data_IF_988657056629
#
_entry.id   IF_988657056629
#
_cell.length_a   1.000
_cell.length_b   1.000
_cell.length_c   1.000
_cell.angle_alpha   90.00
_cell.angle_beta   90.00
_cell.angle_gamma   90.00
#
_symmetry.space_group_name_H-M   'P 1'
#
loop_
_entity.id
_entity.type
_entity.pdbx_description
1 polymer ?
#
# COMPACT_ATOMS: atom_id res chain seq x y z
N UNK A 1 -7.48 8.11 35.35
CA UNK A 1 -7.01 7.60 33.94
C UNK A 1 -6.80 7.78 32.98
N UNK A 2 -8.26 8.03 32.29
CA UNK A 2 -7.92 9.05 31.02
C UNK A 2 -7.12 10.04 30.33
N UNK A 3 -6.96 11.29 31.71
CA UNK A 3 -6.01 11.47 31.30
C UNK A 3 -4.37 11.12 31.17
N UNK A 4 -3.75 10.48 32.13
CA UNK A 4 -2.69 9.66 31.88
C UNK A 4 -2.56 9.05 30.46
N UNK A 5 -3.92 8.44 29.85
CA UNK A 5 -3.48 8.06 28.99
C UNK A 5 -3.83 8.38 27.51
N UNK A 6 -4.18 9.70 27.40
CA UNK A 6 -4.55 10.62 26.51
C UNK A 6 -2.90 11.18 26.06
N UNK A 7 -2.35 11.33 27.66
CA UNK A 7 -0.73 11.65 27.56
C UNK A 7 -0.01 10.73 27.22
N UNK A 8 -0.21 9.77 27.37
CA UNK A 8 0.97 8.46 26.71
C UNK A 8 0.31 8.24 25.15
N UNK A 9 -0.97 8.66 24.74
CA UNK A 9 -1.15 8.30 23.05
C UNK A 9 -0.19 9.97 22.58
N UNK A 10 -0.12 10.66 23.20
CA UNK A 10 0.76 11.81 22.58
C UNK A 10 2.13 11.92 22.46
N UNK A 11 2.55 10.91 23.27
CA UNK A 11 4.12 10.96 23.22
C UNK A 11 3.96 9.53 22.22
N UNK A 12 3.26 8.60 22.25
CA UNK A 12 3.68 7.12 21.30
C UNK A 12 3.14 7.63 20.05
N UNK A 13 2.19 8.43 19.59
CA UNK A 13 1.80 9.43 18.23
C UNK A 13 2.86 10.46 17.95
N UNK A 14 4.00 10.99 18.82
CA UNK A 14 4.69 11.72 18.61
C UNK A 14 6.21 11.09 18.32
N UNK A 15 6.53 10.16 18.52
CA UNK A 15 7.74 9.08 18.19
C UNK A 15 7.37 7.99 16.43
N UNK A 16 5.76 8.10 16.89
CA UNK A 16 5.43 7.36 15.12
C UNK A 16 5.71 8.40 14.58
N UNK A 17 5.35 10.05 14.45
CA UNK A 17 5.29 10.80 13.42
C UNK A 17 6.78 10.83 13.19
N UNK A 18 7.57 11.12 14.74
CA UNK A 18 9.41 11.39 14.34
C UNK A 18 10.01 10.36 13.56
N UNK A 19 9.50 9.05 13.96
CA UNK A 19 9.80 8.00 12.98
C UNK A 19 9.66 7.76 11.30
N UNK A 20 8.69 8.48 10.88
CA UNK A 20 7.73 8.34 9.37
C UNK A 20 8.56 9.86 8.61
N UNK A 21 8.24 11.17 9.16
CA UNK A 21 8.23 11.86 8.76
C UNK A 21 9.71 12.75 9.57
N UNK A 22 10.56 12.77 10.41
CA UNK A 22 11.43 13.21 10.94
C UNK A 22 11.16 14.07 12.36
N UNK A 23 12.32 14.72 12.79
CA UNK A 23 11.84 15.53 14.13
C UNK A 23 11.11 16.71 13.89
N UNK A 24 10.39 16.72 15.29
CA UNK A 24 9.14 18.06 15.11
C UNK A 24 10.00 18.73 16.47
N UNK A 25 10.16 20.02 15.73
CA UNK A 25 10.75 21.16 16.96
C UNK A 25 10.14 21.54 17.93
N UNK A 26 8.63 21.58 17.24
CA UNK A 26 7.43 22.29 18.10
C UNK A 26 5.92 21.61 17.81
N UNK A 27 5.31 21.03 18.44
CA UNK A 27 4.20 20.30 18.38
C UNK A 27 3.12 21.39 17.70
N UNK A 28 3.01 22.94 18.56
CA UNK A 28 2.06 24.19 18.53
C UNK A 28 1.73 24.22 17.09
N UNK A 29 3.17 23.80 15.93
CA UNK A 29 2.93 24.40 14.44
C UNK A 29 2.33 23.48 13.65
N UNK A 30 2.01 22.36 13.95
CA UNK A 30 0.98 21.74 13.39
C UNK A 30 -0.23 22.19 13.75
N UNK A 31 -1.29 22.86 12.44
CA UNK A 31 -2.39 22.66 12.22
C UNK A 31 -3.03 21.49 12.16
N UNK A 32 -4.48 21.21 12.16
CA UNK A 32 -5.37 20.13 12.04
C UNK A 32 -5.59 20.85 10.72
N UNK A 33 -5.79 19.87 9.39
CA UNK A 33 -6.22 19.84 8.10
C UNK A 33 -7.55 19.76 8.12
N UNK A 34 -8.21 21.29 7.56
CA UNK A 34 -9.43 21.84 7.50
C UNK A 34 -10.45 21.09 6.42
N UNK A 35 -9.78 20.79 5.82
CA UNK A 35 -10.36 20.09 4.63
C UNK A 35 -9.41 18.63 3.72
N UNK A 36 -10.57 18.11 3.41
CA UNK A 36 -9.92 17.04 2.65
C UNK A 36 -9.73 17.42 1.11
N UNK A 37 -8.76 17.02 0.86
CA UNK A 37 -7.61 17.44 -0.69
C UNK A 37 -8.04 16.20 -1.42
N UNK A 38 -8.59 15.23 -0.59
CA UNK A 38 -9.38 14.28 -1.87
C UNK A 38 -10.82 14.03 -1.82
N UNK A 39 -11.22 14.17 -3.34
CA UNK A 39 -12.31 13.66 -3.46
C UNK A 39 -13.07 12.22 -2.94
N UNK A 40 -14.23 12.22 -2.60
CA UNK A 40 -14.22 10.59 -1.90
C UNK A 40 -15.54 10.53 -2.59
N UNK A 41 -14.79 9.17 -3.46
CA UNK A 41 -16.54 8.90 -4.54
C UNK A 41 -17.52 8.67 -3.48
N UNK A 42 -18.54 8.79 -4.28
CA UNK A 42 -20.11 8.72 -4.25
C UNK A 42 -20.77 7.79 -4.08
N UNK A 43 -20.22 6.20 -4.04
CA UNK A 43 -20.30 4.96 -4.64
C UNK A 43 -19.40 4.31 -4.02
N UNK A 44 -19.66 2.99 -3.78
CA UNK A 44 -19.19 1.58 -3.67
C UNK A 44 -17.84 1.66 -4.79
N UNK A 45 -19.19 1.31 -5.88
CA UNK A 45 -18.71 0.55 -7.05
C UNK A 45 -17.93 2.14 -7.55
N UNK A 46 -17.73 3.49 -7.37
CA UNK A 46 -16.79 4.37 -8.15
C UNK A 46 -15.66 3.97 -6.97
N UNK A 47 -15.84 3.76 -5.77
CA UNK A 47 -14.44 3.54 -4.85
C UNK A 47 -13.61 2.60 -5.24
N UNK A 48 -14.42 1.35 -6.27
CA UNK A 48 -13.71 0.24 -6.35
C UNK A 48 -12.98 0.18 -7.61
N UNK A 49 -13.67 0.98 -8.77
CA UNK A 49 -13.19 1.36 -9.83
C UNK A 49 -11.90 2.52 -9.87
N UNK A 50 -11.98 2.99 -9.00
CA UNK A 50 -10.87 4.51 -8.86
C UNK A 50 -9.55 3.40 -8.30
N UNK A 51 -9.97 2.91 -7.12
CA UNK A 51 -8.80 1.62 -6.86
C UNK A 51 -7.89 0.65 -7.59
N UNK A 52 -8.72 0.11 -8.14
CA UNK A 52 -8.36 -0.63 -9.28
C UNK A 52 -7.61 0.34 -10.47
N UNK A 53 -7.33 0.88 -10.48
CA UNK A 53 -7.35 1.79 -11.55
C UNK A 53 -5.46 2.58 -10.86
N UNK A 54 -5.58 2.98 -10.10
CA UNK A 54 -4.42 3.22 -8.96
C UNK A 54 -3.68 2.67 -8.29
N UNK A 55 -4.32 1.20 -8.04
CA UNK A 55 -3.17 0.36 -7.04
C UNK A 55 -2.36 0.24 -7.36
N UNK A 56 -0.85 0.27 -6.76
CA UNK A 56 0.02 0.12 -7.04
C UNK A 56 0.17 -1.63 -7.15
N UNK A 57 -0.24 -2.50 -6.22
CA UNK A 57 -0.54 -3.95 -6.31
C UNK A 57 -0.58 -4.59 -7.34
N UNK A 58 -1.72 -3.95 -7.90
CA UNK A 58 -2.81 -4.35 -8.83
C UNK A 58 -1.71 -4.17 -10.13
N UNK A 59 -0.93 -2.99 -10.26
CA UNK A 59 -0.39 -2.95 -11.39
C UNK A 59 0.66 -3.78 -11.53
N UNK A 60 1.88 -3.92 -10.25
CA UNK A 60 3.10 -4.56 -9.40
C UNK A 60 2.23 -6.43 -10.49
N UNK A 61 1.61 -6.73 -9.55
CA UNK A 61 1.05 -8.41 -10.21
C UNK A 61 0.74 -8.22 -11.92
N UNK A 62 0.15 -7.37 -12.14
CA UNK A 62 0.11 -6.79 -13.97
C UNK A 62 1.34 -7.32 -14.85
N UNK A 63 2.44 -5.95 -14.32
CA UNK A 63 3.54 -6.11 -14.45
C UNK A 63 4.52 -7.79 -14.30
N UNK A 64 4.34 -8.49 -13.37
CA UNK A 64 4.74 -9.60 -13.16
C UNK A 64 3.80 -10.71 -14.13
N UNK A 65 2.62 -10.81 -14.02
CA UNK A 65 2.34 -11.20 -15.66
C UNK A 65 2.94 -11.40 -16.82
N UNK A 66 3.09 -10.22 -17.05
CA UNK A 66 3.91 -9.82 -18.48
C UNK A 66 5.04 -9.87 -18.45
N UNK A 67 6.00 -9.78 -17.57
CA UNK A 67 7.36 -10.73 -17.21
C UNK A 67 7.43 -12.05 -17.33
N UNK A 68 6.10 -13.03 -16.89
CA UNK A 68 6.61 -14.47 -16.74
C UNK A 68 5.63 -14.90 -18.67
N UNK A 69 5.36 -13.84 -19.10
CA UNK A 69 4.87 -14.20 -20.80
C UNK A 69 6.20 -13.88 -21.36
N UNK A 70 7.04 -13.30 -20.80
CA UNK A 70 8.43 -12.77 -21.57
C UNK A 70 9.37 -14.37 -21.19
N UNK A 71 9.41 -14.75 -20.00
CA UNK A 71 10.03 -15.55 -19.74
C UNK A 71 9.98 -16.78 -20.75
N UNK A 72 8.68 -17.01 -21.00
CA UNK A 72 8.32 -17.93 -21.99
C UNK A 72 8.72 -17.65 -23.65
N UNK A 73 8.87 -16.22 -23.94
CA UNK A 73 9.60 -16.19 -25.48
C UNK A 73 10.63 -16.50 -24.97
N UNK A 74 11.70 -16.08 -23.91
CA UNK A 74 12.83 -16.48 -23.66
C UNK A 74 13.27 -17.88 -23.55
N UNK A 75 12.80 -18.77 -23.07
CA UNK A 75 12.80 -20.27 -23.12
C UNK A 75 12.30 -20.60 -24.66
N UNK A 76 11.37 -19.90 -25.11
CA UNK A 76 11.66 -20.45 -26.91
C UNK A 76 12.21 -20.21 -28.08
N UNK A 77 13.19 -19.01 -27.01
CA UNK A 77 14.52 -18.57 -27.93
C UNK A 77 15.57 -19.44 -27.85
N UNK A 78 15.69 -20.02 -27.09
CA UNK A 78 16.87 -21.42 -26.72
C UNK A 78 16.38 -22.13 -27.61
N UNK A 79 14.81 -22.70 -27.88
CA UNK A 79 15.42 -23.45 -29.47
C UNK A 79 15.83 -23.02 -30.80
N UNK A 80 15.98 -21.57 -30.58
CA UNK A 80 16.25 -21.25 -32.29
C UNK A 80 17.96 -21.02 -32.06
N UNK A 81 18.18 -21.02 -33.49
CA UNK A 81 19.89 -20.82 -33.91
C UNK A 81 20.26 -19.61 -33.18
N UNK A 82 21.44 -19.45 -32.82
CA UNK A 82 21.92 -18.07 -32.62
C UNK A 82 23.43 -17.88 -33.13
N UNK A 83 23.47 -16.50 -33.72
CA UNK A 83 24.45 -15.93 -34.06
C UNK A 83 25.57 -14.90 -33.67
N UNK A 84 26.67 -15.41 -33.59
CA UNK A 84 27.53 -14.34 -32.80
C UNK A 84 28.62 -14.32 -33.53
N UNK A 85 28.94 -12.75 -33.81
CA UNK A 85 30.12 -12.07 -34.74
C UNK A 85 31.25 -11.27 -33.40
N UNK A 86 32.32 -12.03 -33.33
CA UNK A 86 33.18 -11.18 -32.73
C UNK A 86 34.37 -11.11 -33.38
N UNK A 87 35.29 -9.35 -33.21
CA UNK A 87 36.36 -9.31 -33.35
C UNK A 87 36.91 -8.75 -32.17
N UNK A 88 38.29 -9.99 -32.29
CA UNK A 88 39.42 -9.75 -31.55
C UNK A 88 40.83 -9.41 -31.84
N UNK A 89 40.91 -8.08 -31.33
CA UNK A 89 42.32 -7.88 -31.90
C UNK A 89 43.38 -7.50 -30.33
N UNK A 90 44.28 -8.37 -30.81
CA UNK A 90 45.56 -9.19 -30.10
C UNK A 90 46.69 -8.64 -30.50
N UNK A 91 47.51 -7.79 -29.42
CA UNK A 91 48.71 -7.36 -29.68
C UNK A 91 49.83 -8.21 -28.12
N UNK A 92 51.09 -8.72 -29.12
CA UNK A 92 52.32 -8.78 -28.35
C UNK A 92 53.43 -8.82 -28.42
N UNK A 93 54.14 -8.82 -27.01
CA UNK A 93 55.57 -7.88 -27.43
C UNK A 93 56.64 -8.94 -26.51
N UNK A 94 58.04 -8.98 -27.22
CA UNK A 94 59.00 -10.26 -26.44
C UNK A 94 58.58 -12.14 -26.30
N UNK A 95 57.78 -12.27 -27.63
CA UNK A 95 57.08 -13.84 -27.61
C UNK A 95 58.39 -14.29 -27.52
N UNK A 96 59.84 -14.42 -28.66
CA UNK A 96 60.52 -15.41 -28.65
C UNK A 96 61.84 -14.41 -29.46
N UNK A 97 63.45 -15.14 -29.54
CA UNK A 97 63.85 -14.76 -30.53
C UNK A 97 63.97 -14.72 -31.54
N UNK A 98 62.49 -14.97 -31.73
CA UNK A 98 62.58 -15.45 -33.66
C UNK A 98 61.77 -13.79 -34.12
N UNK A 99 60.63 -13.53 -32.96
CA UNK A 99 59.65 -12.51 -33.26
C UNK A 99 59.04 -11.84 -32.13
N UNK A 100 59.67 -10.66 -32.61
CA UNK A 100 59.61 -9.11 -31.00
C UNK A 100 58.07 -8.93 -30.58
N UNK A 101 57.31 -8.55 -32.23
CA UNK A 101 56.06 -8.21 -31.92
C UNK A 101 55.32 -9.05 -32.97
N UNK A 102 54.07 -9.27 -32.26
CA UNK A 102 52.55 -10.06 -33.04
C UNK A 102 51.48 -9.03 -33.02
N UNK A 103 51.00 -9.05 -34.00
CA UNK A 103 49.91 -8.30 -33.88
C UNK A 103 48.61 -9.24 -34.99
N UNK A 104 47.19 -9.63 -34.33
CA UNK A 104 46.69 -10.30 -34.94
C UNK A 104 45.01 -9.66 -34.53
N UNK A 105 44.62 -10.07 -35.81
CA UNK A 105 43.42 -8.92 -36.07
C UNK A 105 42.01 -10.51 -36.62
N UNK A 106 41.36 -10.74 -35.54
CA UNK A 106 40.15 -12.20 -35.74
C UNK A 106 39.05 -11.71 -35.98
N UNK A 107 38.38 -11.82 -36.69
CA UNK A 107 37.07 -11.58 -37.47
C UNK A 107 36.27 -13.28 -37.22
N UNK A 108 35.43 -13.31 -36.49
CA UNK A 108 34.44 -14.75 -36.15
C UNK A 108 33.45 -14.58 -36.11
N UNK A 109 32.87 -15.47 -36.86
CA UNK A 109 31.35 -15.16 -37.15
C UNK A 109 31.05 -16.74 -36.35
N UNK A 110 30.20 -17.24 -35.51
CA UNK A 110 29.84 -18.74 -35.26
C UNK A 110 28.27 -18.65 -35.04
N UNK A 111 27.42 -19.53 -35.72
CA UNK A 111 25.98 -20.09 -35.45
C UNK A 111 26.24 -21.09 -34.72
N UNK A 112 25.56 -21.07 -33.78
CA UNK A 112 25.15 -22.22 -33.10
C UNK A 112 23.64 -22.95 -33.05
N UNK A 113 23.41 -23.87 -32.99
CA UNK A 113 21.64 -24.09 -32.95
C UNK A 113 21.50 -25.32 -32.54
N UNK A 114 21.43 -25.68 -30.98
CA UNK A 114 20.80 -26.80 -30.50
C UNK A 114 19.52 -27.60 -30.56
N UNK A 115 19.81 -28.40 -31.88
CA UNK A 115 18.36 -29.26 -32.34
C UNK A 115 18.09 -30.13 -31.51
N UNK A 116 18.82 -30.88 -30.33
CA UNK A 116 18.98 -31.82 -29.51
C UNK A 116 19.51 -31.38 -28.10
N UNK A 117 18.19 -31.83 -26.90
CA UNK A 117 18.76 -30.96 -25.62
C UNK A 117 18.12 -32.20 -24.62
N UNK A 118 17.86 -33.45 -24.99
CA UNK A 118 17.61 -34.40 -24.36
C UNK A 118 15.69 -33.85 -23.48
N UNK A 119 15.15 -33.30 -23.94
CA UNK A 119 13.86 -32.72 -23.53
C UNK A 119 13.82 -31.16 -22.27
N UNK A 120 15.09 -31.27 -22.01
CA UNK A 120 15.40 -30.10 -20.85
C UNK A 120 14.83 -28.49 -21.38
N UNK A 121 14.47 -28.39 -22.84
CA UNK A 121 14.79 -26.87 -23.07
C UNK A 121 12.34 -27.06 -23.13
N UNK A 122 12.47 -28.24 -23.69
CA UNK A 122 10.81 -28.48 -23.75
C UNK A 122 9.87 -28.38 -22.31
N UNK A 123 10.66 -28.95 -21.30
CA UNK A 123 9.89 -29.05 -19.95
C UNK A 123 10.54 -27.86 -19.31
N UNK A 124 11.73 -27.06 -19.76
CA UNK A 124 11.41 -25.03 -18.96
C UNK A 124 10.65 -24.42 -19.92
N UNK A 125 9.84 -24.55 -21.30
CA UNK A 125 8.91 -23.43 -21.54
C UNK A 125 7.67 -24.30 -20.59
N UNK A 126 7.31 -25.57 -20.30
CA UNK A 126 6.08 -25.87 -19.68
C UNK A 126 5.92 -25.60 -17.83
N UNK A 127 7.29 -25.51 -17.53
CA UNK A 127 7.96 -24.71 -16.66
C UNK A 127 7.23 -23.72 -16.43
N UNK A 128 7.71 -22.50 -17.43
CA UNK A 128 7.16 -20.94 -17.74
C UNK A 128 5.70 -21.15 -17.73
N UNK A 129 5.17 -21.96 -18.63
CA UNK A 129 3.79 -21.70 -18.99
C UNK A 129 2.79 -21.64 -17.46
N UNK A 130 3.35 -23.16 -16.76
CA UNK A 130 3.09 -23.02 -15.62
C UNK A 130 3.11 -22.41 -14.40
N UNK A 131 4.11 -21.70 -14.54
CA UNK A 131 4.23 -20.35 -13.63
C UNK A 131 3.67 -19.06 -14.47
N UNK A 132 3.60 -18.52 -15.12
CA UNK A 132 2.37 -18.20 -16.26
C UNK A 132 1.27 -18.13 -15.43
N UNK A 133 0.42 -19.51 -15.62
CA UNK A 133 -0.64 -19.85 -15.13
C UNK A 133 -0.92 -19.24 -13.53
N UNK A 134 0.13 -19.07 -12.58
CA UNK A 134 0.84 -18.75 -11.52
C UNK A 134 0.15 -17.62 -11.25
N UNK A 135 0.95 -16.74 -11.96
CA UNK A 135 0.76 -15.27 -11.65
C UNK A 135 -0.25 -14.76 -12.26
N UNK A 136 -0.97 -15.43 -13.75
CA UNK A 136 -2.62 -14.80 -13.52
C UNK A 136 -3.13 -15.17 -12.57
N UNK A 137 -3.42 -16.47 -11.63
CA UNK A 137 -4.35 -16.60 -10.07
C UNK A 137 -3.74 -15.15 -9.11
N UNK A 138 -2.53 -14.96 -9.09
CA UNK A 138 -1.92 -14.01 -8.02
C UNK A 138 -2.54 -12.56 -8.32
N UNK A 139 -2.65 -12.23 -10.07
CA UNK A 139 -3.33 -10.90 -10.13
C UNK A 139 -4.66 -11.02 -10.03
N UNK A 140 -5.70 -12.37 -10.19
CA UNK A 140 -7.32 -12.33 -9.88
C UNK A 140 -7.36 -12.40 -8.76
N UNK A 141 -6.51 -12.76 -7.43
CA UNK A 141 -6.45 -13.20 -6.27
C UNK A 141 -6.18 -11.20 -5.69
N UNK A 142 -4.99 -10.84 -5.84
CA UNK A 142 -4.52 -9.41 -5.53
C UNK A 142 -6.35 -8.37 -5.83
N UNK A 143 -6.39 -8.57 -7.13
CA UNK A 143 -7.79 -7.85 -7.40
C UNK A 143 -9.21 -7.93 -6.60
N UNK A 144 -9.42 -9.70 -6.09
CA UNK A 144 -10.19 -9.70 -5.25
C UNK A 144 -10.41 -9.14 -3.62
N UNK A 145 -8.87 -9.43 -3.18
CA UNK A 145 -8.22 -8.97 -2.13
C UNK A 145 -8.30 -7.12 -2.03
N UNK A 146 -8.40 -6.14 -3.03
CA UNK A 146 -8.10 -4.81 -3.46
C UNK A 146 -9.80 -4.33 -3.31
N UNK A 147 -10.44 -5.20 -3.62
CA UNK A 147 -12.13 -4.99 -3.95
C UNK A 147 -12.98 -5.56 -1.98
N UNK A 148 -12.43 -6.70 -1.81
CA UNK A 148 -12.76 -6.49 0.15
C UNK A 148 -12.09 -5.34 0.61
N UNK A 149 -11.02 -4.79 0.57
CA UNK A 149 -10.37 -3.98 1.45
C UNK A 149 -11.20 -3.09 1.30
N UNK A 150 -11.31 -2.29 -0.05
CA UNK A 150 -12.05 -0.96 -0.30
C UNK A 150 -13.71 -1.24 0.01
N UNK A 151 -14.34 -2.41 -0.04
CA UNK A 151 -15.44 -2.72 0.41
C UNK A 151 -15.48 -2.39 2.13
N UNK A 152 -14.80 -2.98 3.23
CA UNK A 152 -14.30 -2.75 4.54
C UNK A 152 -14.21 -1.37 4.93
N UNK A 153 -13.39 -0.85 3.81
CA UNK A 153 -12.88 0.37 4.14
C UNK A 153 -14.29 1.80 4.08
N UNK A 154 -15.21 1.06 3.04
CA UNK A 154 -16.36 1.70 2.50
C UNK A 154 -17.20 1.54 3.99
N UNK A 155 -17.70 0.23 4.06
CA UNK A 155 -18.63 -0.08 5.19
C UNK A 155 -17.95 0.71 6.42
N UNK A 156 -16.85 0.94 6.87
CA UNK A 156 -16.00 1.85 8.04
C UNK A 156 -16.03 3.21 7.77
N UNK A 157 -16.81 3.67 6.30
CA UNK A 157 -16.56 4.94 6.01
C UNK A 157 -17.57 5.50 6.64
N UNK A 158 -18.86 4.87 5.86
CA UNK A 158 -20.35 4.54 6.54
C UNK A 158 -20.87 4.45 7.69
N UNK A 159 -20.35 3.63 8.21
CA UNK A 159 -20.22 3.32 9.74
C UNK A 159 -20.11 4.80 10.55
N UNK A 160 -18.52 5.57 10.31
CA UNK A 160 -17.87 6.08 10.89
C UNK A 160 -18.74 7.76 11.24
N UNK A 161 -19.45 8.32 9.36
CA UNK A 161 -20.70 9.57 9.55
C UNK A 161 -21.97 8.66 10.20
N UNK A 162 -22.08 7.73 10.21
CA UNK A 162 -23.67 7.62 11.02
C UNK A 162 -23.29 7.56 12.55
N UNK A 163 -22.15 6.83 12.89
CA UNK A 163 -21.57 6.89 14.59
C UNK A 163 -21.69 8.80 14.55
N UNK A 164 -20.94 8.89 13.82
CA UNK A 164 -20.20 10.59 14.00
C UNK A 164 -22.36 11.56 14.21
N UNK A 165 -23.10 11.23 13.42
CA UNK A 165 -24.42 11.99 13.79
C UNK A 165 -25.03 11.61 15.19
N UNK A 166 -24.56 10.09 15.18
CA UNK A 166 -25.53 9.60 16.36
C UNK A 166 -24.52 10.39 17.87
N UNK A 167 -23.67 10.78 17.97
CA UNK A 167 -22.97 10.73 18.85
C UNK A 167 -22.95 12.80 19.36
N UNK A 168 -23.27 13.74 17.81
CA UNK A 168 -23.82 14.83 17.48
C UNK A 168 -25.40 15.04 18.62
N UNK A 169 -25.56 13.57 17.77
CA UNK A 169 -27.73 13.90 18.53
C UNK A 169 -27.61 13.72 20.51
N UNK A 170 -26.58 12.82 21.09
CA UNK A 170 -26.44 12.34 22.02
C UNK A 170 -25.62 13.33 23.02
N UNK A 171 -24.67 14.49 22.34
CA UNK A 171 -24.42 15.57 23.00
C UNK A 171 -25.39 16.55 23.29
N UNK A 172 -26.13 16.49 21.90
CA UNK A 172 -27.10 17.83 22.41
C UNK A 172 -28.59 16.99 23.06
N UNK A 173 -29.05 15.56 23.13
CA UNK A 173 -29.58 15.77 24.35
C UNK A 173 -29.19 15.54 25.80
N UNK A 174 -27.87 15.43 25.90
CA UNK A 174 -27.22 15.58 27.07
C UNK A 174 -27.29 16.79 27.45
N UNK A 175 -27.25 17.87 26.81
CA UNK A 175 -27.17 19.47 26.79
C UNK A 175 -28.23 19.92 27.08
N UNK A 176 -29.58 19.61 26.57
CA UNK A 176 -31.05 19.93 26.97
C UNK A 176 -31.65 19.57 28.46
N UNK A 177 -30.72 17.62 28.78
CA UNK A 177 -30.95 17.63 29.82
C UNK A 177 -30.35 17.76 31.18
N UNK A 178 -28.99 18.39 30.67
CA UNK A 178 -28.29 19.16 31.63
C UNK A 178 -28.81 20.61 32.27
N UNK A 179 -28.79 21.03 31.04
CA UNK A 179 -30.13 22.59 31.19
C UNK A 179 -31.15 22.68 31.84
N UNK A 180 -32.04 21.70 31.80
CA UNK A 180 -33.10 21.10 32.04
C UNK A 180 -32.94 21.11 33.84
N UNK A 181 -32.00 20.10 34.43
CA UNK A 181 -32.09 19.15 35.70
C UNK A 181 -31.41 20.58 36.71
N UNK A 182 -30.29 21.51 35.37
CA UNK A 182 -29.92 22.66 36.64
C UNK A 182 -31.08 23.92 36.48
N UNK A 183 -32.06 24.07 35.75
CA UNK A 183 -32.93 25.04 35.50
C UNK A 183 -33.67 24.24 36.91
N UNK A 184 -34.01 23.67 36.81
CA UNK A 184 -34.99 22.73 38.07
C UNK A 184 -34.34 22.90 39.29
N UNK A 185 -32.88 22.82 39.64
CA UNK A 185 -32.44 23.00 40.85
C UNK A 185 -32.55 24.56 41.37
N UNK A 186 -31.89 25.18 40.18
CA UNK A 186 -32.30 26.53 40.62
C UNK A 186 -33.61 27.21 41.38
N UNK A 187 -34.84 26.91 40.37
CA UNK A 187 -35.94 26.92 40.97
C UNK A 187 -36.04 26.97 42.62
N UNK A 188 -36.09 25.22 43.12
CA UNK A 188 -35.98 24.77 43.76
C UNK A 188 -37.09 23.55 43.99
N UNK A 189 -37.27 23.09 42.53
CA UNK A 189 -38.35 22.24 42.01
C UNK A 189 -37.91 20.41 42.52
N UNK A 190 -37.69 20.05 43.81
CA UNK A 190 -37.03 18.89 44.29
C UNK A 190 -35.42 18.28 43.73
N UNK A 191 -35.03 18.94 42.56
CA UNK A 191 -33.61 18.25 42.35
C UNK A 191 -32.75 18.82 43.52
N UNK A 192 -31.38 17.40 43.48
CA UNK A 192 -30.74 17.34 44.21
C UNK A 192 -29.42 18.32 43.55
N UNK A 193 -28.26 18.59 44.45
CA UNK A 193 -27.03 18.74 43.52
C UNK A 193 -26.35 17.51 43.24
N UNK A 194 -26.37 16.21 43.77
CA UNK A 194 -25.97 14.95 42.83
C UNK A 194 -26.49 14.80 41.21
N UNK A 195 -28.07 15.32 41.38
CA UNK A 195 -28.19 14.97 40.31
C UNK A 195 -27.83 16.02 38.79
N UNK A 196 -27.29 17.49 39.26
CA UNK A 196 -27.06 18.41 38.63
C UNK A 196 -25.66 17.82 38.29
N UNK A 197 -24.83 17.52 39.65
CA UNK A 197 -23.01 16.71 39.39
C UNK A 197 -23.75 15.49 38.22
N UNK A 198 -24.62 14.70 38.45
CA UNK A 198 -24.65 13.42 37.09
C UNK A 198 -25.01 14.09 36.12
N UNK A 199 -25.31 15.26 35.95
CA UNK A 199 -25.95 15.37 34.47
C UNK A 199 -24.76 15.87 33.76
N UNK A 200 -23.92 16.57 34.70
CA UNK A 200 -22.93 17.73 34.06
C UNK A 200 -21.85 16.58 33.45
N UNK A 201 -21.63 15.32 34.56
CA UNK A 201 -20.75 14.00 34.17
C UNK A 201 -21.00 13.40 32.59
N UNK A 202 -22.13 13.10 33.16
CA UNK A 202 -23.24 12.38 31.30
C UNK A 202 -23.07 13.79 30.01
N UNK A 203 -22.67 15.00 30.26
CA UNK A 203 -22.21 15.80 29.48
C UNK A 203 -21.19 15.89 28.93
N UNK A 204 -20.29 16.19 29.63
CA UNK A 204 -18.77 15.52 30.00
C UNK A 204 -18.67 14.56 28.80
N UNK A 205 -19.17 13.22 29.28
CA UNK A 205 -18.63 12.06 29.06
C UNK A 205 -19.34 12.16 27.60
N UNK A 206 -20.42 12.65 27.12
CA UNK A 206 -20.89 12.67 25.76
C UNK A 206 -19.77 13.30 25.09
N UNK A 207 -19.06 14.63 25.12
CA UNK A 207 -18.61 15.42 24.66
C UNK A 207 -17.25 14.96 24.23
N UNK A 208 -16.84 13.99 25.21
CA UNK A 208 -15.42 13.56 25.03
C UNK A 208 -15.83 12.26 23.93
N UNK A 209 -16.70 11.52 23.81
CA UNK A 209 -16.97 10.33 23.15
C UNK A 209 -16.86 10.70 21.57
#
# INVERSE_FOLDING_TARGET
>A
AQFIQAKNEIVTNKLNYENIIGKISNLKILKKTSKSIISIPQSLSGAINLSKQNNPDITIAKLELEQSEKDIEIAESDLKPTATLSFERSYSDDLNATYDEKEKDVLKATVSWPFYSGGKKRITISKNQSLKTRKRLLLDNTIKTNDTIVATAWANFQFSKSFLDSVRLQVRAAQIANEGITAEYERGSGRTTLDVIQSNTLLLDAKVS
#
